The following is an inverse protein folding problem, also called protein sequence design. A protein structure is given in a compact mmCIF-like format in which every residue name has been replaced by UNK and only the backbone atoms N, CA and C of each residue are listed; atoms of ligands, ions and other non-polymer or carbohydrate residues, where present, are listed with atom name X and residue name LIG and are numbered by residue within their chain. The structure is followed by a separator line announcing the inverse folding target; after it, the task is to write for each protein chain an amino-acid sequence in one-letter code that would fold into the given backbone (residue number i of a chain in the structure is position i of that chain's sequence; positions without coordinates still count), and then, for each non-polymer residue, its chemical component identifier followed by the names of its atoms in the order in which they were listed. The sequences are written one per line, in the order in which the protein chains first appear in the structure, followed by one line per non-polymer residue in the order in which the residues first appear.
data_IF_237337985950
#
_entry.id   IF_237337985950
#
_cell.length_a   1.000
_cell.length_b   1.000
_cell.length_c   1.000
_cell.angle_alpha   90.00
_cell.angle_beta   90.00
_cell.angle_gamma   90.00
#
_symmetry.space_group_name_H-M   'P 1'
#
loop_
_entity.id
_entity.type
_entity.pdbx_description
1 polymer ?
#
# COMPACT_ATOMS: atom_id res chain seq x y z
N UNK A 1 -5.86 14.60 -17.87
CA UNK A 1 -4.93 15.03 -16.27
C UNK A 1 -4.16 13.55 -15.92
N UNK A 2 -3.41 13.58 -16.14
CA UNK A 2 -1.82 12.16 -15.93
C UNK A 2 -2.46 11.75 -14.59
N UNK A 3 -2.61 10.31 -14.16
CA UNK A 3 -2.96 9.98 -13.25
C UNK A 3 -2.12 9.33 -13.13
N UNK A 4 -1.27 9.99 -11.45
CA UNK A 4 -0.59 9.64 -10.97
C UNK A 4 0.36 8.33 -10.73
N UNK A 5 0.95 7.58 -11.64
CA UNK A 5 1.57 6.94 -11.47
C UNK A 5 2.07 6.34 -9.56
N UNK A 6 2.10 5.13 -9.64
CA UNK A 6 2.67 4.41 -8.37
C UNK A 6 3.90 4.96 -8.36
N UNK A 7 4.37 5.29 -6.74
CA UNK A 7 5.90 5.97 -6.87
C UNK A 7 6.38 5.23 -5.70
N UNK A 8 7.58 4.52 -6.40
CA UNK A 8 8.66 3.65 -6.08
C UNK A 8 9.66 4.49 -5.09
N UNK A 9 9.44 3.91 -3.32
CA UNK A 9 11.02 4.73 -2.99
C UNK A 9 12.03 3.64 -1.89
N UNK A 10 12.67 4.32 -1.75
CA UNK A 10 13.88 3.42 -1.14
C UNK A 10 14.74 4.11 0.01
N UNK A 11 14.18 4.23 0.96
CA UNK A 11 14.07 4.74 2.19
C UNK A 11 16.07 5.02 2.36
N UNK A 12 16.71 4.04 2.28
CA UNK A 12 17.68 3.32 2.24
C UNK A 12 19.04 4.11 1.26
N UNK A 13 17.98 4.48 0.10
CA UNK A 13 18.98 5.69 -1.37
C UNK A 13 18.62 7.24 -0.18
N UNK A 14 17.98 7.52 0.64
CA UNK A 14 17.62 8.85 0.97
C UNK A 14 15.98 9.46 0.31
N UNK A 15 15.53 7.94 -0.09
CA UNK A 15 14.51 8.80 -0.87
C UNK A 15 13.16 8.89 0.50
N UNK A 16 12.66 10.49 0.06
CA UNK A 16 11.35 10.80 0.89
C UNK A 16 9.88 9.81 0.43
N UNK A 17 9.43 8.98 1.76
CA UNK A 17 7.68 8.77 1.10
C UNK A 17 7.35 9.83 0.57
N UNK A 18 6.48 9.44 -0.22
CA UNK A 18 5.80 10.29 -1.25
C UNK A 18 4.05 10.22 -0.56
N UNK A 19 3.30 11.39 -0.53
CA UNK A 19 1.71 11.55 -0.04
C UNK A 19 0.87 10.94 -0.92
N UNK A 20 0.49 9.51 -0.52
CA UNK A 20 -0.36 8.78 -1.07
C UNK A 20 -1.83 7.90 -0.39
N UNK A 21 -2.52 8.09 -1.46
CA UNK A 21 -3.86 6.79 -0.88
C UNK A 21 -3.44 5.98 -0.65
N UNK A 22 -2.71 5.23 -1.05
CA UNK A 22 -2.49 3.98 -0.60
C UNK A 22 -0.69 3.82 -0.39
N UNK A 23 -0.58 2.91 0.76
CA UNK A 23 0.74 2.53 0.89
C UNK A 23 0.71 0.86 0.42
N UNK A 24 1.73 0.69 0.14
CA UNK A 24 1.87 -0.88 -0.49
C UNK A 24 3.50 -1.40 -0.25
N UNK A 25 3.43 -2.48 -0.06
CA UNK A 25 4.91 -3.21 -0.02
C UNK A 25 4.69 -4.73 -0.58
N UNK A 26 5.33 -4.84 -1.27
CA UNK A 26 5.30 -6.17 -1.97
C UNK A 26 5.99 -7.24 -1.11
N UNK A 27 5.46 -8.33 -0.86
CA UNK A 27 5.48 -9.85 -0.57
C UNK A 27 6.46 -10.70 -1.03
N UNK A 28 7.20 -10.77 -1.86
CA UNK A 28 7.62 -12.08 -2.89
C UNK A 28 7.79 -13.33 -2.25
N UNK A 29 7.69 -13.31 -1.14
CA UNK A 29 7.12 -15.17 -0.33
C UNK A 29 5.60 -15.34 -0.55
N UNK A 30 5.14 -14.25 -0.62
CA UNK A 30 3.49 -14.34 -0.88
C UNK A 30 2.87 -14.00 -2.24
N UNK A 31 3.43 -13.39 -3.03
CA UNK A 31 3.45 -13.12 -4.54
C UNK A 31 2.01 -11.72 -4.84
N UNK A 32 2.47 -11.32 -3.66
CA UNK A 32 1.02 -10.38 -3.14
C UNK A 32 1.84 -9.51 -2.52
N UNK A 33 0.68 -7.77 -3.21
CA UNK A 33 1.16 -6.72 -2.30
C UNK A 33 0.37 -6.51 -0.76
N UNK A 34 1.04 -6.65 0.08
CA UNK A 34 0.53 -6.08 1.30
C UNK A 34 0.05 -4.61 1.39
N UNK A 35 -0.93 -3.69 1.63
CA UNK A 35 -1.58 -2.60 1.44
C UNK A 35 -2.12 -2.29 2.46
N UNK A 36 -1.73 -0.98 3.10
CA UNK A 36 -2.76 -0.29 4.19
C UNK A 36 -2.87 1.18 3.41
N UNK A 37 -4.46 1.65 3.84
CA UNK A 37 -5.17 2.75 2.83
C UNK A 37 -6.57 2.75 3.86
N UNK A 38 -6.96 4.26 3.87
CA UNK A 38 -8.10 4.39 4.94
C UNK A 38 -9.52 4.21 4.00
N UNK A 39 -9.39 3.85 2.68
CA UNK A 39 -10.27 3.52 1.63
C UNK A 39 -10.50 1.93 1.98
N UNK A 40 -12.22 1.78 1.95
CA UNK A 40 -12.90 0.76 1.84
C UNK A 40 -12.89 0.35 0.05
N UNK A 41 -11.94 -1.20 0.05
CA UNK A 41 -11.42 -1.41 -0.84
C UNK A 41 -12.33 -3.15 -1.19
N UNK A 42 -13.38 -3.26 -2.03
CA UNK A 42 -13.91 -4.63 -2.45
C UNK A 42 -13.48 -4.81 -3.63
N UNK A 43 -13.76 -6.02 -4.19
CA UNK A 43 -13.03 -6.58 -5.54
C UNK A 43 -12.50 -7.88 -5.31
N UNK A 44 -12.74 -8.61 -7.20
CA UNK A 44 -11.35 -9.51 -7.20
C UNK A 44 -10.44 -9.69 -7.08
N UNK A 45 -9.70 -10.44 -5.84
CA UNK A 45 -8.38 -9.87 -5.80
C UNK A 45 -7.55 -8.96 -4.57
N UNK A 46 -8.79 -8.74 -4.34
CA UNK A 46 -8.44 -7.61 -3.02
C UNK A 46 -9.58 -8.64 -1.71
N UNK A 47 -7.91 -8.88 -0.34
CA UNK A 47 -8.92 -9.51 0.68
C UNK A 47 -8.24 -8.43 1.89
N UNK A 48 -9.56 -8.20 2.36
CA UNK A 48 -9.66 -7.71 4.10
C UNK A 48 -8.81 -8.50 4.98
N UNK A 49 -7.73 -7.90 5.97
CA UNK A 49 -6.92 -8.59 6.11
C UNK A 49 -7.27 -8.26 7.81
N UNK A 50 -7.12 -6.60 8.20
CA UNK A 50 -7.03 -6.03 9.26
C UNK A 50 -7.23 -4.48 9.33
N UNK A 51 -7.44 -4.00 10.51
CA UNK A 51 -6.94 -2.24 10.56
C UNK A 51 -6.19 -2.33 11.53
N UNK A 52 -5.66 -0.70 11.18
CA UNK A 52 -4.35 -0.46 12.35
C UNK A 52 -5.21 -0.14 13.74
N UNK A 53 -4.89 0.14 14.84
CA UNK A 53 -4.95 0.53 15.62
C UNK A 53 -4.08 0.65 17.10
N UNK A 54 -4.12 1.46 17.79
CA UNK A 54 -2.97 1.48 18.59
C UNK A 54 -2.32 0.64 19.32
N UNK A 55 -2.83 -0.99 19.08
CA UNK A 55 -2.78 -2.26 19.72
C UNK A 55 -1.54 -2.60 18.80
N UNK A 56 -1.65 -2.70 17.40
CA UNK A 56 -0.92 -3.48 16.67
C UNK A 56 0.01 -2.34 15.72
N UNK A 57 -0.02 -1.26 15.87
CA UNK A 57 0.68 0.11 14.52
C UNK A 57 1.09 0.71 15.85
N UNK A 58 2.61 1.66 15.95
CA UNK A 58 3.10 2.57 16.43
C UNK A 58 2.97 3.89 15.79
N UNK A 59 2.70 3.85 14.47
CA UNK A 59 2.09 5.11 13.79
C UNK A 59 1.21 5.65 13.94
N UNK A 60 0.62 6.67 14.53
CA UNK A 60 -0.61 7.31 14.77
C UNK A 60 -1.54 7.58 14.01
N UNK A 61 -0.77 8.09 12.52
CA UNK A 61 -0.94 8.52 11.67
C UNK A 61 -1.89 7.39 10.97
N UNK A 62 -1.47 6.48 10.60
CA UNK A 62 -2.21 5.01 10.04
C UNK A 62 -3.28 4.71 10.79
N UNK A 63 -3.70 4.80 12.26
CA UNK A 63 -4.71 4.06 13.23
C UNK A 63 -5.82 4.26 11.81
N UNK A 64 -6.98 3.36 12.22
CA UNK A 64 -7.99 3.49 10.98
C UNK A 64 -7.82 2.93 9.66
N UNK A 65 -6.30 3.04 8.99
CA UNK A 65 -6.37 2.84 8.05
C UNK A 65 -6.41 1.01 8.01
N UNK A 66 -7.57 0.48 6.73
CA UNK A 66 -7.57 -0.58 6.65
C UNK A 66 -6.53 -1.27 5.70
N UNK A 67 -5.94 -2.91 6.58
CA UNK A 67 -5.20 -3.54 5.89
C UNK A 67 -5.64 -4.49 4.97
N UNK A 68 -5.05 -4.62 3.67
CA UNK A 68 -5.10 -5.57 2.44
C UNK A 68 -4.47 -6.56 1.97
N UNK A 69 -4.73 -7.52 1.76
CA UNK A 69 -3.60 -8.21 0.79
C UNK A 69 -3.83 -8.50 -0.53
N UNK A 70 -2.77 -7.93 -1.75
CA UNK A 70 -3.85 -7.39 -2.76
C UNK A 70 -3.25 -8.24 -3.47
N UNK A 71 -3.79 -9.23 -5.07
CA UNK A 71 -3.13 -9.80 -6.04
C UNK A 71 -2.16 -8.65 -6.90
N UNK A 72 -1.02 -9.05 -7.61
CA UNK A 72 -0.44 -8.31 -8.51
C UNK A 72 -1.44 -7.31 -10.03
N UNK A 73 -2.41 -8.21 -10.19
CA UNK A 73 -3.35 -7.94 -11.10
C UNK A 73 -4.68 -6.78 -10.41
N UNK A 74 -4.72 -7.21 -9.50
CA UNK A 74 -5.68 -6.28 -8.94
C UNK A 74 -4.79 -4.94 -8.30
N UNK A 75 -3.75 -5.10 -7.64
CA UNK A 75 -2.93 -3.95 -7.34
C UNK A 75 -2.73 -2.88 -8.53
N UNK A 76 -2.73 -3.37 -9.91
CA UNK A 76 -2.34 -2.74 -10.90
C UNK A 76 -3.31 -1.67 -11.53
N UNK A 77 -4.52 -2.27 -10.88
CA UNK A 77 -6.08 -1.80 -11.32
C UNK A 77 -5.96 -0.74 -10.03
N UNK A 78 -5.75 -0.75 -8.45
CA UNK A 78 -5.87 -0.18 -8.41
C UNK A 78 -4.72 1.35 -8.37
N UNK A 79 -3.48 1.50 -9.07
CA UNK A 79 -2.78 2.11 -8.96
C UNK A 79 -3.31 2.90 -10.82
N UNK A 80 -4.41 2.64 -11.17
CA UNK A 80 -5.02 3.49 -12.26
C UNK A 80 -5.86 4.13 -11.50
N UNK A 81 -6.59 4.05 -10.86
CA UNK A 81 -7.46 4.95 -9.71
C UNK A 81 -7.49 6.03 -8.30
N UNK A 82 -6.17 5.26 -7.95
CA UNK A 82 -5.30 5.73 -6.78
C UNK A 82 -3.94 6.19 -6.55
N UNK A 83 -3.57 7.16 -5.95
CA UNK A 83 -2.03 7.22 -5.72
C UNK A 83 -1.47 6.38 -4.83
N UNK A 84 -0.50 5.59 -5.03
CA UNK A 84 0.15 4.30 -4.33
C UNK A 84 1.65 4.97 -4.23
N UNK A 85 2.04 4.73 -2.80
CA UNK A 85 3.46 4.83 -2.64
C UNK A 85 4.33 2.95 -1.88
N UNK A 86 4.90 2.89 -3.12
CA UNK A 86 5.63 1.63 -2.61
C UNK A 86 6.87 1.70 -2.25
N UNK A 87 7.28 0.89 -0.70
CA UNK A 87 8.52 0.74 -0.43
C UNK A 87 8.93 -0.22 -0.78
N UNK A 88 10.39 -0.01 -1.39
CA UNK A 88 11.72 -0.79 -1.55
C UNK A 88 12.53 -0.76 -0.90
N UNK A 89 13.29 -1.90 -0.10
CA UNK A 89 14.47 -1.75 0.47
C UNK A 89 15.19 -2.47 -0.12
N UNK A 90 16.77 -2.05 -0.33
CA UNK A 90 17.56 -2.59 -0.77
C UNK A 90 18.31 -3.99 -0.20
N UNK A 91 17.93 -4.72 -0.54
CA UNK A 91 18.24 -6.36 -0.09
C UNK A 91 20.11 -6.32 -0.17
#
# INVERSE_FOLDING_TARGET
MTNQTATIYCPEMGDTKPQAQIEAKFSAIMGKFRISTPLELKGRGIKYHDTYTEHNCNSPKLYGHNIYYVTMAAYKKLEQEYTSAQEVLLD
#
